data_IF_528818774578
#
_entry.id   IF_528818774578
#
_cell.length_a   1.000
_cell.length_b   1.000
_cell.length_c   1.000
_cell.angle_alpha   90.00
_cell.angle_beta   90.00
_cell.angle_gamma   90.00
#
_symmetry.space_group_name_H-M   'P 1'
#
loop_
_entity.id
_entity.type
_entity.pdbx_description
1 polymer ?
#
# COMPACT_ATOMS: atom_id res chain seq x y z
N UNK A 1 -7.35 11.84 22.11
CA UNK A 1 -7.51 11.17 20.86
C UNK A 1 -6.52 10.52 20.23
N UNK A 2 -5.94 10.95 19.85
CA UNK A 2 -4.53 10.08 18.86
C UNK A 2 -3.39 10.61 19.79
N UNK A 3 -2.98 11.66 19.94
CA UNK A 3 -1.95 12.02 21.20
C UNK A 3 -2.08 11.10 22.60
N UNK A 4 -3.34 11.18 22.85
CA UNK A 4 -3.50 10.06 23.70
C UNK A 4 -3.42 8.89 23.89
N UNK A 5 -3.66 8.37 22.35
CA UNK A 5 -4.08 6.75 22.65
C UNK A 5 -2.24 6.54 22.26
N UNK A 6 -1.33 7.78 21.41
CA UNK A 6 0.36 7.98 21.56
C UNK A 6 1.00 7.63 22.99
N UNK A 7 0.36 8.85 23.95
CA UNK A 7 0.99 8.69 25.20
C UNK A 7 0.80 7.67 26.04
N UNK A 8 -0.40 6.30 25.77
CA UNK A 8 -1.10 5.74 26.66
C UNK A 8 -0.38 4.05 26.10
N UNK A 9 0.12 3.88 24.44
CA UNK A 9 0.34 2.70 24.15
C UNK A 9 1.61 2.92 23.32
N UNK A 10 3.07 2.72 23.55
CA UNK A 10 4.26 2.42 23.53
C UNK A 10 4.55 2.43 22.00
N UNK A 11 3.90 1.33 21.69
CA UNK A 11 3.73 0.59 20.30
C UNK A 11 3.39 1.28 19.00
N UNK A 12 2.70 2.73 19.65
CA UNK A 12 2.41 3.89 18.52
C UNK A 12 3.50 4.61 18.26
N UNK A 13 4.09 4.92 19.22
CA UNK A 13 5.59 5.49 19.03
C UNK A 13 6.06 5.39 17.79
N UNK A 14 6.54 4.96 17.32
CA UNK A 14 7.38 4.15 16.06
C UNK A 14 6.46 4.87 14.77
N UNK A 15 4.75 4.94 14.79
CA UNK A 15 4.21 5.71 13.82
C UNK A 15 3.89 7.20 13.68
N UNK A 16 5.11 7.76 13.15
CA UNK A 16 4.42 9.02 13.17
C UNK A 16 5.83 9.10 12.21
N UNK A 17 5.25 10.52 11.31
CA UNK A 17 6.04 10.83 10.05
C UNK A 17 4.93 11.46 8.89
N UNK A 18 5.36 12.30 7.70
CA UNK A 18 5.03 12.63 7.05
C UNK A 18 4.30 11.59 6.26
N UNK A 19 3.69 11.61 5.20
CA UNK A 19 2.82 10.70 3.87
C UNK A 19 2.42 11.67 2.85
N UNK A 20 2.62 10.69 2.31
CA UNK A 20 2.17 11.59 0.58
C UNK A 20 0.64 11.57 0.75
N UNK A 21 0.02 12.40 0.27
CA UNK A 21 -1.39 12.62 0.35
C UNK A 21 -1.91 12.76 -0.81
N UNK A 22 -2.68 11.60 -1.82
CA UNK A 22 -3.22 11.65 -3.13
C UNK A 22 -4.42 12.59 -3.53
N UNK A 23 -3.66 13.70 -4.00
CA UNK A 23 -4.94 14.79 -4.36
C UNK A 23 -5.50 14.05 -5.79
N UNK A 24 -4.78 13.71 -6.77
CA UNK A 24 -5.54 13.48 -8.00
C UNK A 24 -4.44 12.21 -8.35
N UNK A 25 -5.07 11.22 -9.27
CA UNK A 25 -4.42 10.55 -10.28
C UNK A 25 -5.24 10.50 -11.74
N UNK A 26 -4.48 10.72 -12.87
CA UNK A 26 -4.73 10.71 -14.04
C UNK A 26 -4.38 10.07 -15.45
N UNK A 27 -4.74 9.10 -16.22
CA UNK A 27 -4.56 8.57 -17.32
C UNK A 27 -4.42 9.52 -18.52
N UNK A 28 -3.50 9.83 -18.87
CA UNK A 28 -3.16 11.10 -20.36
C UNK A 28 -3.98 9.78 -21.37
N UNK A 29 -5.32 9.99 -22.03
CA UNK A 29 -5.57 9.58 -23.65
C UNK A 29 -4.72 8.97 -24.09
N UNK A 30 -5.13 7.62 -24.62
CA UNK A 30 -3.88 7.36 -26.24
C UNK A 30 -2.74 6.62 -25.67
N UNK A 31 -2.14 6.75 -24.19
CA UNK A 31 -0.93 6.42 -23.71
C UNK A 31 -0.95 5.69 -22.50
N UNK A 32 0.41 5.10 -21.90
CA UNK A 32 0.44 4.60 -20.42
C UNK A 32 0.86 5.21 -19.71
N UNK A 33 0.99 6.69 -20.16
CA UNK A 33 1.17 7.56 -18.95
C UNK A 33 0.36 7.89 -17.81
N UNK A 34 0.88 8.19 -16.54
CA UNK A 34 0.09 8.65 -15.64
C UNK A 34 0.45 9.78 -14.57
N UNK A 35 -0.31 11.20 -14.51
CA UNK A 35 0.15 12.20 -13.59
C UNK A 35 -0.82 11.71 -11.86
N UNK A 36 0.12 12.22 -11.07
CA UNK A 36 -0.05 11.96 -10.06
C UNK A 36 0.31 13.01 -9.62
N UNK A 37 -0.68 13.90 -8.65
CA UNK A 37 -0.82 15.03 -8.32
C UNK A 37 -0.57 14.82 -7.02
N UNK A 38 0.60 15.37 -5.81
CA UNK A 38 0.51 14.37 -4.80
C UNK A 38 0.36 15.71 -3.59
N UNK A 39 -0.17 15.67 -2.50
CA UNK A 39 0.69 16.49 -1.45
C UNK A 39 1.22 16.12 -0.35
N UNK A 40 1.19 16.61 0.97
CA UNK A 40 1.77 15.97 1.70
C UNK A 40 0.15 16.19 3.10
N UNK A 41 0.49 14.50 4.07
CA UNK A 41 -0.10 14.56 5.30
C UNK A 41 0.97 13.87 6.10
N UNK A 42 0.04 13.33 7.54
CA UNK A 42 0.89 12.63 8.73
C UNK A 42 -0.24 11.58 8.96
N UNK A 43 0.60 10.68 9.13
CA UNK A 43 0.46 9.65 10.26
C UNK A 43 -1.02 10.04 10.91
N UNK A 44 -0.73 11.04 11.81
CA UNK A 44 -1.83 11.04 12.88
C UNK A 44 -2.91 12.05 12.19
N UNK A 45 -2.84 12.65 10.92
CA UNK A 45 -3.75 12.72 10.35
C UNK A 45 -4.71 11.82 9.64
N UNK A 46 -3.95 11.05 8.96
CA UNK A 46 -4.49 9.36 8.42
C UNK A 46 -4.92 8.84 9.78
N UNK A 47 -4.89 8.69 10.56
CA UNK A 47 -5.71 8.44 12.32
C UNK A 47 -6.79 8.78 12.37
N UNK A 48 -7.18 10.28 12.39
CA UNK A 48 -7.71 11.20 13.09
C UNK A 48 -9.29 11.40 11.88
N UNK A 49 -9.25 10.89 10.45
CA UNK A 49 -9.73 11.60 9.37
C UNK A 49 -9.89 9.57 8.80
N UNK A 50 -9.48 9.82 8.29
CA UNK A 50 -9.50 8.24 7.37
C UNK A 50 -9.70 6.64 8.17
N UNK A 51 -9.09 6.70 9.21
CA UNK A 51 -9.51 5.86 9.98
C UNK A 51 -10.55 5.54 11.28
N UNK A 52 -10.78 7.06 11.47
CA UNK A 52 -12.30 7.15 12.07
C UNK A 52 -13.42 6.38 12.11
N UNK A 53 -14.23 6.04 13.08
CA UNK A 53 -15.57 5.47 12.12
C UNK A 53 -16.43 5.98 11.38
N UNK A 54 -17.24 5.32 10.06
CA UNK A 54 -17.55 5.29 9.08
C UNK A 54 -18.84 6.51 8.81
N UNK A 55 -19.49 6.76 10.62
CA UNK A 55 -20.25 8.02 10.70
C UNK A 55 -19.41 9.55 10.66
N UNK A 56 -18.47 9.31 11.59
CA UNK A 56 -17.38 10.69 11.61
C UNK A 56 -16.78 10.76 10.38
N UNK A 57 -16.59 10.10 9.38
CA UNK A 57 -15.63 9.80 8.21
C UNK A 57 -16.40 10.23 6.97
N UNK A 58 -18.42 10.29 7.30
CA UNK A 58 -19.46 10.44 6.58
C UNK A 58 -19.40 12.13 6.63
N UNK A 59 -19.37 12.57 7.82
CA UNK A 59 -19.51 14.01 8.25
C UNK A 59 -18.52 14.67 7.68
N UNK A 60 -17.32 14.09 7.89
CA UNK A 60 -15.87 14.85 7.02
C UNK A 60 -16.07 14.77 5.64
N UNK A 61 -16.78 14.29 5.02
CA UNK A 61 -16.66 14.11 3.31
C UNK A 61 -17.80 15.25 3.09
N UNK A 62 -19.18 14.87 3.46
CA UNK A 62 -20.06 15.99 3.82
C UNK A 62 -19.45 17.71 4.09
N UNK A 63 -18.84 17.99 4.84
CA UNK A 63 -18.45 19.11 5.51
C UNK A 63 -17.56 19.34 3.98
N UNK A 64 -16.45 18.26 3.80
CA UNK A 64 -15.59 18.90 2.38
C UNK A 64 -16.43 18.84 1.38
N UNK A 65 -17.45 18.29 0.97
CA UNK A 65 -18.19 19.16 -0.12
C UNK A 65 -18.60 20.11 -0.18
N UNK A 66 -19.11 20.71 0.81
CA UNK A 66 -19.82 21.68 1.54
C UNK A 66 -19.18 23.03 0.95
N UNK A 67 -18.15 23.08 1.61
CA UNK A 67 -17.18 23.85 1.80
C UNK A 67 -16.02 23.79 1.15
N UNK A 68 -15.71 22.98 0.27
CA UNK A 68 -14.47 22.82 -1.01
C UNK A 68 -14.72 21.99 -2.09
N UNK A 69 -16.15 21.69 -2.56
CA UNK A 69 -16.79 20.67 -3.12
C UNK A 69 -16.22 19.38 -3.91
N UNK A 70 -15.43 18.98 -2.92
CA UNK A 70 -14.26 17.56 -2.74
C UNK A 70 -14.75 16.85 -1.30
N UNK A 71 -15.28 15.94 -1.46
CA UNK A 71 -15.31 14.82 -0.72
C UNK A 71 -14.25 14.37 0.58
N UNK A 72 -13.36 14.67 -0.25
CA UNK A 72 -11.74 14.19 0.31
C UNK A 72 -11.00 15.65 0.88
N UNK A 73 -11.68 16.55 0.54
CA UNK A 73 -10.80 18.25 1.34
C UNK A 73 -10.36 17.78 2.79
N UNK A 74 -11.15 17.25 3.52
CA UNK A 74 -11.19 17.09 5.13
C UNK A 74 -10.61 15.81 5.39
N UNK A 75 -9.97 14.80 4.12
CA UNK A 75 -9.76 13.26 4.57
C UNK A 75 -8.31 13.58 4.38
N UNK A 76 -7.45 12.77 5.07
CA UNK A 76 -5.83 12.44 5.21
C UNK A 76 -5.25 11.77 3.63
N UNK A 77 -6.30 11.16 3.14
CA UNK A 77 -5.77 10.02 2.03
C UNK A 77 -4.57 9.82 1.82
N UNK A 78 -3.56 9.52 3.30
CA UNK A 78 -2.51 9.33 2.73
C UNK A 78 -2.38 8.05 1.76
N UNK A 79 -1.27 8.06 1.12
CA UNK A 79 -1.05 6.56 -0.17
C UNK A 79 -0.48 5.74 0.51
N UNK A 80 -1.04 4.65 0.37
CA UNK A 80 -0.28 3.48 0.33
C UNK A 80 -0.06 2.87 -1.29
N UNK A 81 1.12 1.81 -0.97
CA UNK A 81 1.24 0.84 -2.24
C UNK A 81 1.36 -0.45 -2.02
N UNK A 82 0.33 -1.33 -2.73
CA UNK A 82 0.49 -2.86 -2.71
C UNK A 82 1.60 -2.72 -3.95
N UNK A 83 2.07 -4.21 -4.08
CA UNK A 83 2.38 -5.00 -5.05
C UNK A 83 1.93 -6.32 -5.20
N UNK A 84 1.60 -6.78 -6.33
CA UNK A 84 1.26 -8.08 -7.04
C UNK A 84 2.88 -8.69 -7.59
N UNK A 85 3.16 -9.35 -6.39
CA UNK A 85 4.68 -10.49 -6.60
C UNK A 85 3.98 -11.25 -7.43
N UNK A 86 4.90 -11.82 -9.17
CA UNK A 86 4.71 -12.91 -9.55
C UNK A 86 6.00 -13.35 -9.44
N UNK A 87 5.90 -14.71 -9.13
CA UNK A 87 6.90 -15.73 -9.47
C UNK A 87 7.07 -16.38 -11.10
N UNK A 88 8.69 -16.50 -11.26
CA UNK A 88 8.46 -16.99 -12.69
C UNK A 88 8.16 -18.08 -13.28
N UNK A 89 7.80 -19.08 -12.22
CA UNK A 89 5.95 -19.97 -12.59
C UNK A 89 4.73 -19.66 -12.25
N UNK A 90 4.80 -18.27 -12.66
CA UNK A 90 3.44 -17.36 -12.51
C UNK A 90 2.83 -17.46 -11.61
N UNK A 91 2.86 -17.57 -10.52
CA UNK A 91 2.30 -17.78 -9.28
C UNK A 91 2.06 -16.32 -8.64
N UNK A 92 0.93 -15.69 -7.87
CA UNK A 92 1.22 -14.60 -7.14
C UNK A 92 1.50 -14.73 -6.06
N UNK A 93 2.85 -14.26 -4.98
CA UNK A 93 2.70 -14.54 -3.38
C UNK A 93 1.91 -13.67 -2.81
N UNK A 94 1.18 -14.70 -1.75
CA UNK A 94 0.62 -14.17 -0.64
C UNK A 94 0.58 -14.35 0.61
N UNK A 95 0.53 -13.26 1.11
CA UNK A 95 1.26 -13.09 2.34
C UNK A 95 -0.05 -12.51 3.65
N UNK A 96 0.01 -13.74 4.40
CA UNK A 96 -1.34 -13.70 5.39
C UNK A 96 -1.05 -13.01 6.85
N UNK A 97 -1.79 -11.92 7.00
CA UNK A 97 -2.06 -10.87 7.78
C UNK A 97 -2.03 -11.13 9.30
N UNK A 98 -1.44 -11.82 9.91
CA UNK A 98 -1.46 -12.69 11.17
C UNK A 98 -2.05 -11.25 12.03
N UNK A 99 -2.07 -10.03 12.49
CA UNK A 99 -2.31 -8.78 12.92
C UNK A 99 -1.64 -8.71 14.12
N UNK A 100 -0.30 -9.11 14.51
CA UNK A 100 0.35 -8.47 15.55
C UNK A 100 1.08 -7.33 14.75
N UNK A 101 1.72 -7.53 13.26
CA UNK A 101 2.50 -6.03 12.37
C UNK A 101 1.82 -5.12 12.26
N UNK A 102 0.32 -5.31 12.55
CA UNK A 102 -0.94 -4.27 12.37
C UNK A 102 -1.48 -3.58 13.58
N UNK A 103 -0.46 -2.95 14.27
CA UNK A 103 -0.78 -2.48 15.72
C UNK A 103 -1.41 -0.72 15.26
N UNK A 104 -2.26 -1.67 15.82
CA UNK A 104 -3.81 0.02 15.91
C UNK A 104 -4.15 -0.34 16.89
N UNK A 105 -4.89 0.96 17.81
CA UNK A 105 -6.11 0.64 19.11
C UNK A 105 -7.09 -0.33 18.60
N UNK A 106 -7.68 -0.73 19.80
CA UNK A 106 -9.08 -1.82 19.86
C UNK A 106 -10.03 -1.17 18.46
N UNK A 107 -10.19 -0.16 18.35
CA UNK A 107 -10.83 1.08 17.60
C UNK A 107 -10.58 0.87 16.24
N UNK A 108 -9.05 0.85 15.77
CA UNK A 108 -8.33 0.87 14.41
C UNK A 108 -7.64 -0.48 13.76
N UNK A 109 -8.66 -1.80 14.55
CA UNK A 109 -7.69 -3.35 14.01
C UNK A 109 -7.64 -2.90 12.56
N UNK A 110 -7.00 -3.65 12.18
CA UNK A 110 -6.83 -3.75 10.96
C UNK A 110 -7.81 -4.86 10.32
N UNK A 111 -8.79 -4.31 9.55
CA UNK A 111 -9.88 -5.19 9.24
C UNK A 111 -9.37 -6.05 7.56
N UNK A 112 -8.04 -5.98 7.86
CA UNK A 112 -7.27 -6.87 7.06
C UNK A 112 -7.00 -8.16 7.77
N UNK A 113 -6.81 -8.31 9.41
CA UNK A 113 -6.25 -9.66 9.62
C UNK A 113 -7.12 -10.49 9.15
N UNK A 114 -6.20 -11.70 9.03
CA UNK A 114 -7.12 -13.06 8.46
C UNK A 114 -6.96 -13.24 7.38
N UNK A 115 -6.46 -12.27 6.24
CA UNK A 115 -6.49 -12.20 4.65
C UNK A 115 -4.96 -12.20 3.96
N UNK A 116 -5.33 -12.61 2.81
CA UNK A 116 -3.59 -12.36 1.95
C UNK A 116 -3.45 -11.13 1.43
N UNK A 117 -2.42 -10.37 1.34
CA UNK A 117 -2.31 -9.65 0.47
C UNK A 117 -1.13 -9.60 -0.36
N UNK A 118 -1.03 -8.90 -1.06
CA UNK A 118 0.90 -8.82 -1.56
C UNK A 118 1.77 -7.90 -0.24
N UNK A 119 2.94 -7.72 -0.63
CA UNK A 119 3.96 -6.89 -0.28
C UNK A 119 3.68 -5.77 -0.31
N UNK A 120 3.12 -4.80 0.98
CA UNK A 120 2.79 -3.16 0.99
C UNK A 120 3.65 -2.19 1.80
N UNK A 121 3.86 -1.24 0.93
CA UNK A 121 4.44 -0.41 2.33
C UNK A 121 3.20 1.08 1.67
N UNK A 122 4.05 2.17 2.74
CA UNK A 122 3.65 3.49 2.61
C UNK A 122 5.02 4.56 2.01
N UNK A 123 4.58 5.14 0.79
CA UNK A 123 5.86 6.04 0.81
C UNK A 123 6.54 7.18 1.26
N UNK A 124 7.77 7.39 2.02
CA UNK A 124 7.88 8.53 2.92
C UNK A 124 8.63 9.56 1.87
N UNK A 125 8.16 10.91 1.77
CA UNK A 125 8.51 11.71 1.55
C UNK A 125 9.75 12.59 1.88
N UNK A 126 10.20 11.76 3.17
CA UNK A 126 11.64 12.17 3.55
C UNK A 126 13.02 11.58 3.00
N UNK A 127 12.42 10.63 2.29
CA UNK A 127 13.22 9.81 1.47
C UNK A 127 13.16 10.48 0.37
N UNK A 128 12.28 11.02 -0.42
CA UNK A 128 12.56 11.80 -1.29
C UNK A 128 12.96 12.83 -1.06
N UNK A 129 13.53 13.70 -0.34
CA UNK A 129 13.80 15.27 0.39
C UNK A 129 13.00 15.93 0.38
N UNK A 130 11.87 15.45 0.53
CA UNK A 130 10.91 16.52 0.82
C UNK A 130 10.42 17.02 2.31
N UNK A 131 11.35 18.05 2.86
CA UNK A 131 10.56 18.83 4.26
C UNK A 131 9.64 19.77 4.11
N UNK A 132 9.36 20.23 5.22
CA UNK A 132 8.26 21.21 5.09
C UNK A 132 8.81 22.55 4.03
N UNK A 133 9.48 23.04 3.55
CA UNK A 133 10.37 24.49 3.14
C UNK A 133 10.44 23.96 1.97
N UNK A 134 11.09 22.48 1.06
CA UNK A 134 10.93 21.98 0.22
C UNK A 134 10.44 23.06 -1.28
N UNK A 135 11.27 23.35 -1.93
CA UNK A 135 10.82 24.21 -2.81
C UNK A 135 10.80 23.10 -4.38
N UNK A 136 9.72 23.41 -4.97
CA UNK A 136 9.39 22.80 -5.88
C UNK A 136 10.14 22.57 -7.52
N UNK A 137 10.43 21.42 -8.08
CA UNK A 137 11.15 21.46 -9.19
C UNK A 137 11.48 20.38 -9.38
N UNK A 138 11.90 19.82 -10.94
CA UNK A 138 11.53 18.48 -11.60
C UNK A 138 12.81 17.23 -10.95
N UNK A 139 13.44 17.78 -10.28
CA UNK A 139 14.71 16.89 -9.65
C UNK A 139 13.42 16.13 -8.44
N UNK A 140 12.88 17.26 -7.52
CA UNK A 140 12.26 16.74 -6.21
C UNK A 140 10.88 15.92 -6.76
N UNK A 141 10.44 16.00 -7.96
CA UNK A 141 9.16 15.52 -8.83
C UNK A 141 9.72 13.92 -9.54
N UNK A 142 11.03 13.90 -9.70
CA UNK A 142 11.73 12.45 -10.01
C UNK A 142 11.95 11.59 -9.14
N UNK A 143 12.52 12.21 -7.83
CA UNK A 143 12.60 11.75 -6.35
C UNK A 143 11.10 11.40 -5.47
N UNK A 144 10.56 12.21 -5.92
CA UNK A 144 9.06 11.82 -5.17
C UNK A 144 8.44 10.46 -6.28
N UNK A 145 8.36 10.50 -7.29
CA UNK A 145 8.01 9.31 -8.28
C UNK A 145 8.75 8.41 -7.77
N UNK A 146 10.21 8.30 -7.34
CA UNK A 146 10.90 7.20 -7.26
C UNK A 146 10.78 6.45 -6.26
N UNK A 147 10.49 6.92 -4.83
CA UNK A 147 10.56 7.32 -3.83
C UNK A 147 8.93 5.93 -3.78
N UNK A 148 7.92 6.49 -4.81
CA UNK A 148 6.52 5.65 -5.13
C UNK A 148 6.74 4.15 -5.41
N UNK A 149 7.77 4.22 -6.27
CA UNK A 149 8.48 2.38 -6.54
C UNK A 149 9.32 2.04 -6.06
N UNK A 150 10.48 2.31 -5.15
CA UNK A 150 10.68 2.34 -4.33
C UNK A 150 10.26 1.41 -2.67
N UNK A 151 9.47 1.98 -2.36
CA UNK A 151 9.08 1.56 -1.30
C UNK A 151 8.09 0.02 -1.29
N UNK A 152 7.57 -0.02 -2.96
CA UNK A 152 7.69 -1.35 -3.59
C UNK A 152 8.20 -2.71 -3.02
N UNK A 153 10.09 -1.83 -3.79
CA UNK A 153 10.85 -3.10 -3.84
C UNK A 153 11.11 -3.17 -2.50
N UNK A 154 11.44 -2.27 -1.46
CA UNK A 154 11.74 -1.74 0.12
C UNK A 154 10.83 -3.49 0.67
N UNK A 155 8.84 -3.16 0.59
CA UNK A 155 8.22 -3.99 1.16
C UNK A 155 8.20 -5.56 0.78
N UNK A 156 8.68 -5.52 -1.00
CA UNK A 156 8.45 -6.86 -1.20
C UNK A 156 10.03 -7.62 -0.18
N UNK A 157 11.64 -6.72 -0.48
CA UNK A 157 12.88 -7.38 0.32
C UNK A 157 12.42 -7.48 2.15
N UNK A 158 12.10 -6.69 2.71
CA UNK A 158 11.34 -6.49 3.87
C UNK A 158 10.33 -7.89 4.06
N UNK A 159 9.42 -8.01 3.77
CA UNK A 159 8.19 -9.19 3.62
C UNK A 159 9.01 -10.62 3.24
N UNK A 160 9.52 -10.41 1.90
CA UNK A 160 9.67 -11.62 1.19
C UNK A 160 11.17 -12.54 1.72
N UNK A 161 11.97 -11.44 1.59
CA UNK A 161 13.80 -11.41 1.94
C UNK A 161 14.27 -11.84 0.56
N UNK A 162 13.48 -11.27 -0.81
CA UNK A 162 13.82 -11.20 -2.03
C UNK A 162 15.03 -10.25 -2.53
N UNK A 163 15.87 -9.98 -3.06
CA UNK A 163 16.88 -9.07 -3.25
C UNK A 163 16.59 -8.66 -4.96
N UNK A 164 16.66 -7.05 -4.81
CA UNK A 164 16.82 -6.15 -5.76
C UNK A 164 16.85 -6.94 -7.11
N UNK A 165 18.16 -7.47 -7.12
CA UNK A 165 18.40 -8.11 -8.31
C UNK A 165 17.66 -9.26 -8.95
N UNK A 166 16.52 -9.89 -8.13
CA UNK A 166 15.48 -11.09 -8.53
C UNK A 166 14.57 -10.27 -9.07
N UNK A 167 14.38 -8.87 -8.71
CA UNK A 167 13.08 -8.13 -9.38
C UNK A 167 13.01 -7.56 -10.59
N UNK A 168 12.18 -7.53 -10.97
CA UNK A 168 12.04 -6.24 -12.38
C UNK A 168 11.22 -5.08 -11.66
N UNK A 169 11.68 -4.53 -12.41
CA UNK A 169 11.20 -2.83 -12.29
C UNK A 169 10.04 -2.91 -11.74
N UNK A 170 8.91 -2.12 -10.66
CA UNK A 170 8.21 -2.11 -10.10
C UNK A 170 7.40 -1.40 -11.57
N UNK A 171 5.59 -2.07 -12.37
CA UNK A 171 4.84 -1.08 -12.81
C UNK A 171 4.06 -0.57 -12.65
N UNK A 172 3.33 0.47 -11.86
CA UNK A 172 2.37 0.97 -11.94
C UNK A 172 0.72 0.63 -13.39
N UNK A 173 -0.56 -0.41 -12.05
CA UNK A 173 -0.55 -1.27 -12.76
C UNK A 173 -2.02 -0.48 -12.36
N UNK A 174 -2.59 0.15 -11.44
CA UNK A 174 -3.51 0.92 -11.22
C UNK A 174 -3.81 1.89 -9.98
N UNK A 175 -4.80 2.61 -9.35
CA UNK A 175 -5.17 3.25 -8.48
C UNK A 175 -6.67 2.42 -7.91
N UNK A 176 -6.84 2.31 -6.48
CA UNK A 176 -7.77 2.12 -5.96
C UNK A 176 -8.18 2.89 -4.67
N UNK A 177 -9.47 3.09 -4.19
CA UNK A 177 -9.59 3.72 -2.96
C UNK A 177 -10.39 2.46 -2.13
N UNK A 178 -9.59 2.11 -1.34
CA UNK A 178 -10.55 0.96 -0.09
C UNK A 178 -11.75 1.61 0.54
N UNK A 179 -12.85 0.54 0.19
CA UNK A 179 -14.18 0.93 0.38
C UNK A 179 -14.65 1.05 1.70
N UNK A 180 -13.81 0.38 2.82
CA UNK A 180 -14.06 0.61 4.02
C UNK A 180 -13.38 2.03 4.70
N UNK A 181 -12.76 2.44 4.56
CA UNK A 181 -11.84 3.65 5.07
C UNK A 181 -11.32 4.54 4.15
N UNK A 182 -11.33 4.56 2.81
CA UNK A 182 -11.39 5.47 1.67
C UNK A 182 -9.97 5.77 1.84
N UNK A 183 -9.06 5.08 1.98
CA UNK A 183 -7.56 5.38 2.00
C UNK A 183 -7.28 5.14 0.31
N UNK A 184 -6.53 6.14 -0.48
CA UNK A 184 -5.92 5.33 -1.69
C UNK A 184 -5.03 4.82 -1.75
N UNK A 185 -4.80 3.96 -2.15
CA UNK A 185 -3.71 2.22 -2.77
C UNK A 185 -3.52 2.63 -4.27
N UNK A 186 -2.09 2.88 -4.51
CA UNK A 186 -1.01 2.26 -5.59
C UNK A 186 -0.93 0.90 -5.88
N UNK A 187 -1.20 0.55 -7.16
CA UNK A 187 -0.96 -0.47 -6.98
C UNK A 187 -0.07 -1.36 -8.22
N UNK A 188 0.60 -2.12 -7.67
CA UNK A 188 1.74 -2.39 -8.57
C UNK A 188 1.84 -3.88 -9.26
N UNK A 189 2.51 -4.03 -10.36
CA UNK A 189 3.22 -5.81 -10.53
C UNK A 189 4.81 -5.42 -10.69
N UNK A 190 5.11 -6.47 -9.79
CA UNK A 190 6.59 -6.85 -10.10
C UNK A 190 6.75 -8.55 -10.25
N UNK A 191 7.60 -8.59 -11.28
CA UNK A 191 7.79 -10.19 -11.48
C UNK A 191 9.33 -10.48 -10.79
N UNK A 192 9.42 -11.86 -10.21
CA UNK A 192 10.77 -12.08 -9.64
C UNK A 192 11.43 -13.13 -11.09
N UNK A 193 12.26 -13.50 -11.04
CA UNK A 193 13.09 -14.32 -11.26
C UNK A 193 12.88 -15.36 -10.83
N UNK A 194 12.91 -15.47 -9.35
CA UNK A 194 12.76 -17.15 -8.88
C UNK A 194 11.36 -17.41 -8.57
N UNK A 195 11.44 -18.72 -8.66
CA UNK A 195 9.72 -19.52 -8.41
C UNK A 195 9.44 -19.87 -7.23
N UNK A 196 8.65 -19.59 -7.36
CA UNK A 196 7.73 -20.65 -5.77
C UNK A 196 8.50 -20.64 -4.59
N UNK A 197 8.90 -22.04 -5.00
CA UNK A 197 9.75 -22.62 -4.26
C UNK A 197 11.26 -22.01 -3.57
N UNK A 198 11.91 -21.32 -4.97
CA UNK A 198 13.01 -20.50 -4.21
C UNK A 198 12.54 -19.37 -3.47
N UNK A 199 11.17 -18.61 -3.43
CA UNK A 199 11.27 -17.87 -2.68
C UNK A 199 10.28 -18.07 -1.47
N UNK A 200 10.10 -19.39 -0.97
CA UNK A 200 9.54 -20.08 -0.02
C UNK A 200 10.88 -20.42 0.78
N UNK A 201 11.69 -20.60 -0.11
CA UNK A 201 12.59 -20.73 0.97
C UNK A 201 13.40 -19.34 1.18
N UNK A 202 13.78 -18.27 0.64
CA UNK A 202 14.25 -16.84 1.00
C UNK A 202 13.29 -16.78 2.61
N UNK A 203 12.09 -16.82 2.48
CA UNK A 203 11.15 -16.42 2.88
C UNK A 203 11.57 -17.28 4.45
N UNK A 204 11.43 -18.37 4.25
CA UNK A 204 11.89 -19.21 5.58
C UNK A 204 13.31 -18.73 6.31
N UNK A 205 14.08 -18.67 5.55
CA UNK A 205 15.52 -17.76 6.32
C UNK A 205 15.27 -16.37 6.93
N UNK A 206 14.16 -16.01 6.42
CA UNK A 206 13.85 -14.50 7.29
C UNK A 206 12.85 -14.83 8.31
N UNK A 207 11.80 -15.56 8.57
CA UNK A 207 10.94 -15.73 9.41
C UNK A 207 10.76 -16.90 10.22
N UNK A 208 11.89 -17.97 9.71
CA UNK A 208 12.46 -19.66 10.32
C UNK A 208 11.31 -20.75 10.11
N UNK A 209 11.44 -21.43 10.60
CA UNK A 209 10.18 -22.82 10.34
C UNK A 209 9.19 -22.56 10.93
N UNK A 210 8.78 -22.02 11.95
CA UNK A 210 7.31 -21.54 12.46
C UNK A 210 6.61 -20.39 11.81
N UNK A 211 6.98 -19.50 10.65
CA UNK A 211 6.45 -18.46 10.16
C UNK A 211 5.94 -18.67 8.28
N UNK A 212 6.30 -20.30 8.06
CA UNK A 212 5.94 -20.89 6.66
C UNK A 212 4.41 -20.93 6.50
N UNK A 213 3.48 -20.73 7.09
CA UNK A 213 2.19 -20.82 7.33
C UNK A 213 1.76 -19.75 6.88
N UNK A 214 2.67 -18.09 6.78
CA UNK A 214 1.72 -16.87 6.47
C UNK A 214 2.19 -16.65 5.02
N UNK A 215 2.96 -17.78 4.12
CA UNK A 215 3.24 -17.39 2.82
C UNK A 215 2.28 -18.71 2.12
N UNK A 216 1.90 -17.99 0.81
CA UNK A 216 0.74 -19.10 0.01
C UNK A 216 1.38 -18.34 -1.54
N UNK A 217 1.07 -19.43 -2.67
CA UNK A 217 1.32 -19.12 -3.69
C UNK A 217 -0.49 -19.52 -4.64
N UNK A 218 -0.82 -18.76 -5.87
CA UNK A 218 -2.18 -18.62 -6.29
C UNK A 218 -1.01 -18.52 -7.71
N UNK A 219 -2.21 -19.25 -8.80
CA UNK A 219 -1.68 -19.41 -10.43
C UNK A 219 -2.29 -18.41 -10.65
N UNK A 220 -1.44 -17.24 -11.60
CA UNK A 220 -2.11 -15.47 -11.33
C UNK A 220 -3.04 -15.69 -12.75
N UNK A 221 -3.14 -16.62 -13.63
CA UNK A 221 -4.18 -17.25 -14.78
C UNK A 221 -5.46 -17.45 -13.75
N UNK A 222 -5.92 -17.77 -12.74
CA UNK A 222 -6.92 -18.31 -12.07
C UNK A 222 -7.19 -17.55 -10.99
N UNK A 223 -6.01 -16.35 -10.92
CA UNK A 223 -6.37 -15.20 -9.65
C UNK A 223 -7.76 -14.95 -9.13
N UNK A 224 -8.64 -14.78 -10.41
CA UNK A 224 -9.83 -14.22 -9.92
C UNK A 224 -11.13 -15.43 -9.16
N UNK A 225 -10.63 -16.04 -9.50
CA UNK A 225 -11.45 -17.29 -8.72
C UNK A 225 -10.24 -18.00 -7.23
N UNK A 226 -9.66 -17.38 -7.02
CA UNK A 226 -8.59 -17.47 -6.08
C UNK A 226 -9.69 -17.60 -4.45
N UNK A 227 -10.06 -19.51 -3.84
CA UNK A 227 -10.80 -18.96 -3.00
C UNK A 227 -10.62 -18.23 -1.13
N UNK A 228 -8.92 -18.04 -1.49
CA UNK A 228 -8.88 -17.63 -0.32
C UNK A 228 -9.33 -16.60 0.27
N UNK A 229 -9.01 -15.78 1.42
CA UNK A 229 -9.73 -14.84 1.46
C UNK A 229 -8.20 -13.22 1.43
N UNK A 230 -8.62 -12.70 0.48
CA UNK A 230 -7.65 -11.50 -0.23
C UNK A 230 -8.24 -10.70 0.65
N UNK A 231 -7.50 -9.50 0.57
CA UNK A 231 -6.88 -7.95 0.66
C UNK A 231 -7.71 -7.47 -0.31
N UNK A 232 -8.95 -6.63 -0.43
CA UNK A 232 -9.74 -5.79 -1.44
C UNK A 232 -8.39 -5.30 -2.49
N UNK A 233 -7.06 -4.57 -1.74
CA UNK A 233 -5.85 -3.75 -2.60
C UNK A 233 -5.54 -5.19 -3.66
N UNK A 234 -5.58 -6.63 -3.08
CA UNK A 234 -4.66 -7.27 -3.97
C UNK A 234 -5.74 -8.12 -4.85
N UNK A 235 -7.06 -7.87 -4.28
CA UNK A 235 -8.12 -8.24 -5.70
C UNK A 235 -8.47 -7.60 -6.86
N UNK A 236 -8.01 -6.08 -6.35
CA UNK A 236 -7.77 -4.94 -7.70
C UNK A 236 -6.68 -4.53 -8.46
N UNK A 237 -5.23 -5.31 -7.92
CA UNK A 237 -4.16 -5.70 -8.00
C UNK A 237 -4.60 -6.68 -9.43
N UNK A 238 -4.72 -7.70 -8.86
CA UNK A 238 -5.31 -8.68 -9.97
C UNK A 238 -6.25 -8.40 -11.33
N UNK A 239 -7.08 -8.13 -10.51
CA UNK A 239 -8.28 -7.27 -11.97
C UNK A 239 -8.01 -6.45 -12.90
N UNK A 240 -6.70 -5.96 -12.17
CA UNK A 240 -6.20 -4.72 -13.54
C UNK A 240 -4.92 -5.83 -14.55
N UNK A 241 -4.40 -6.87 -13.79
CA UNK A 241 -4.18 -7.80 -15.14
C UNK A 241 -4.76 -8.21 -16.34
N UNK A 242 -4.04 -7.82 -17.62
CA UNK A 242 -4.66 -8.57 -18.80
C UNK A 242 -4.98 -9.57 -18.65
N UNK A 243 -6.77 -9.54 -18.78
CA UNK A 243 -7.10 -11.41 -19.27
C UNK A 243 -6.18 -11.93 -20.40
N UNK A 244 -5.59 -12.93 -20.18
CA UNK A 244 -5.33 -14.06 -20.87
C UNK A 244 -6.43 -14.11 -22.09
N UNK A 245 -5.66 -13.57 -23.34
CA UNK A 245 -6.97 -13.76 -24.29
C UNK A 245 -6.38 -14.94 -24.82
#
# INVERSE_FOLDING_TARGET
GWAEARSTRRELAHLEGPLFRLVRAERADGTPTVSISLGLTSYDEYMVTNREDAMRRGFLARDGERDHNDPQAYLSNAVGCEALLITSDQKAVLLWRTGEDLITPERFTSVQKGRYGGPSGSPDPRRAGLEEASQGGADLQQRCAQELFDVVLSAISESANIPGAQLESPRLIGCMKDSRYGKPELLFVVRSSLDAAAVRARYTEKVGEGGQDNLDFWPISTMEACPMPLTCTLRAAAACLPTAA
#
